data_IF_936212236090
#
_entry.id   IF_936212236090
#
_cell.length_a   1.000
_cell.length_b   1.000
_cell.length_c   1.000
_cell.angle_alpha   90.00
_cell.angle_beta   90.00
_cell.angle_gamma   90.00
#
_symmetry.space_group_name_H-M   'P 1'
#
loop_
_entity.id
_entity.type
_entity.pdbx_description
1 polymer ?
#
# COMPACT_ATOMS: atom_id res chain seq x y z
N UNK A 1 -25.24 -1.35 -35.50
CA UNK A 1 -26.04 -1.25 -34.19
C UNK A 1 -25.37 -2.94 -33.14
N UNK A 2 -24.75 -2.93 -32.39
CA UNK A 2 -24.14 -3.68 -31.54
C UNK A 2 -24.81 -3.12 -30.34
N UNK A 3 -25.90 -4.13 -28.99
CA UNK A 3 -26.43 -4.00 -28.60
C UNK A 3 -25.26 -3.47 -27.16
N UNK A 4 -26.05 -2.59 -26.41
CA UNK A 4 -25.22 -2.26 -25.15
C UNK A 4 -25.15 -3.43 -23.75
N UNK A 5 -25.70 -4.13 -24.23
CA UNK A 5 -25.11 -5.44 -23.38
C UNK A 5 -24.00 -5.80 -23.28
N UNK A 6 -23.14 -5.77 -24.60
CA UNK A 6 -22.06 -6.36 -25.69
C UNK A 6 -21.19 -5.10 -24.65
N UNK A 7 -21.18 -4.17 -23.91
CA UNK A 7 -20.18 -3.15 -23.73
C UNK A 7 -19.90 -4.06 -22.23
N UNK A 8 -21.11 -4.12 -21.67
CA UNK A 8 -20.97 -4.43 -20.38
C UNK A 8 -20.42 -5.77 -19.57
N UNK A 9 -20.41 -6.55 -20.88
CA UNK A 9 -19.79 -7.81 -20.01
C UNK A 9 -18.25 -8.37 -20.15
N UNK A 10 -17.19 -7.19 -21.12
CA UNK A 10 -16.22 -7.68 -20.97
C UNK A 10 -15.17 -6.63 -20.09
N UNK A 11 -16.09 -6.49 -18.57
CA UNK A 11 -14.78 -6.50 -17.41
C UNK A 11 -14.42 -7.50 -16.53
N UNK A 12 -14.00 -8.53 -17.64
CA UNK A 12 -12.84 -9.47 -16.51
C UNK A 12 -11.12 -9.36 -16.61
N UNK A 13 -11.07 -8.57 -15.58
CA UNK A 13 -9.19 -8.18 -15.47
C UNK A 13 -8.30 -9.73 -15.77
N UNK A 14 -8.05 -9.94 -17.53
CA UNK A 14 -7.01 -11.12 -16.75
C UNK A 14 -5.73 -11.20 -16.56
N UNK A 15 -5.58 -11.38 -15.64
CA UNK A 15 -4.15 -11.45 -14.73
C UNK A 15 -3.37 -12.55 -15.97
N UNK A 16 -2.42 -12.45 -16.71
CA UNK A 16 -1.68 -13.06 -17.76
C UNK A 16 0.31 -12.15 -17.03
N UNK A 17 0.92 -12.48 -17.28
CA UNK A 17 1.65 -13.59 -16.80
C UNK A 17 2.98 -13.54 -16.36
N UNK A 18 3.39 -13.89 -14.92
CA UNK A 18 4.54 -14.08 -14.33
C UNK A 18 4.79 -15.68 -13.41
N UNK A 19 5.32 -16.28 -14.49
CA UNK A 19 5.41 -17.91 -14.93
C UNK A 19 6.87 -18.31 -15.57
N UNK A 20 8.11 -17.11 -15.32
CA UNK A 20 9.10 -17.71 -15.77
C UNK A 20 10.18 -17.44 -14.47
N UNK A 21 10.35 -17.65 -13.29
CA UNK A 21 11.44 -17.85 -12.64
C UNK A 21 11.21 -18.96 -11.40
N UNK A 22 11.30 -20.26 -11.72
CA UNK A 22 11.13 -21.08 -11.19
C UNK A 22 11.60 -22.25 -11.81
N UNK A 23 13.03 -23.19 -12.16
CA UNK A 23 13.63 -24.37 -12.78
C UNK A 23 14.89 -23.84 -12.40
N UNK A 24 15.55 -24.34 -11.63
CA UNK A 24 17.10 -24.07 -11.12
C UNK A 24 16.79 -25.11 -9.69
N UNK A 25 17.69 -26.15 -9.67
CA UNK A 25 17.66 -27.04 -8.47
C UNK A 25 17.02 -28.15 -8.65
N UNK A 26 16.88 -29.10 -9.08
CA UNK A 26 16.47 -30.74 -9.30
C UNK A 26 17.68 -31.09 -8.96
N UNK A 27 18.44 -32.06 -7.79
CA UNK A 27 19.46 -32.94 -7.87
C UNK A 27 19.95 -34.27 -8.69
N UNK A 28 20.76 -34.41 -8.33
CA UNK A 28 22.04 -35.40 -8.92
C UNK A 28 22.23 -36.70 -8.88
N UNK A 29 21.84 -37.64 -8.98
CA UNK A 29 22.19 -38.72 -8.77
C UNK A 29 22.77 -39.84 -7.62
N UNK A 30 21.80 -41.12 -7.56
CA UNK A 30 22.97 -42.02 -6.94
C UNK A 30 23.89 -42.44 -7.12
N UNK A 31 24.99 -43.17 -6.10
CA UNK A 31 25.07 -44.51 -6.12
C UNK A 31 26.74 -44.41 -6.61
N UNK A 32 27.14 -45.18 -6.31
CA UNK A 32 28.08 -46.41 -5.82
C UNK A 32 29.85 -46.27 -5.13
N UNK A 33 29.27 -47.33 -3.99
CA UNK A 33 30.62 -47.77 -2.63
C UNK A 33 31.65 -48.39 -3.21
N UNK A 34 33.11 -47.51 -2.70
CA UNK A 34 33.93 -48.81 -2.57
C UNK A 34 35.11 -48.81 -1.08
N UNK A 35 35.61 -49.69 -0.76
CA UNK A 35 35.89 -50.38 0.68
C UNK A 35 36.94 -49.69 1.00
N UNK A 36 36.67 -48.91 2.20
CA UNK A 36 38.20 -48.65 3.37
C UNK A 36 39.49 -49.16 3.18
N UNK A 37 40.25 -48.30 3.62
CA UNK A 37 41.47 -48.78 4.37
C UNK A 37 41.71 -47.39 5.40
N UNK A 38 42.19 -48.26 6.83
CA UNK A 38 42.23 -47.58 8.00
C UNK A 38 43.56 -46.75 8.01
N UNK A 39 43.38 -45.35 8.18
CA UNK A 39 44.35 -44.62 9.02
C UNK A 39 44.08 -44.23 9.90
N UNK A 40 45.20 -43.45 10.77
CA UNK A 40 44.84 -43.31 12.23
C UNK A 40 44.25 -41.83 12.38
N UNK A 41 43.65 -41.61 13.93
CA UNK A 41 42.53 -40.60 14.24
C UNK A 41 43.71 -39.31 14.57
N UNK A 42 43.06 -38.52 13.07
CA UNK A 42 43.73 -36.93 13.48
C UNK A 42 43.03 -36.60 14.23
N UNK A 43 43.02 -35.91 15.57
CA UNK A 43 42.65 -34.92 15.86
C UNK A 43 42.85 -33.82 15.30
N UNK A 44 41.18 -33.34 15.03
CA UNK A 44 40.88 -32.20 14.04
C UNK A 44 40.08 -31.33 15.28
N UNK A 45 40.39 -29.98 15.58
CA UNK A 45 40.19 -29.19 16.49
C UNK A 45 39.12 -28.81 15.40
N UNK A 46 37.41 -29.65 15.77
CA UNK A 46 36.44 -28.35 14.91
C UNK A 46 36.26 -27.16 15.31
N UNK A 47 37.20 -26.47 14.98
CA UNK A 47 36.53 -24.81 15.20
C UNK A 47 35.28 -25.30 14.39
N UNK A 48 33.52 -25.11 15.10
CA UNK A 48 32.63 -25.28 14.60
C UNK A 48 32.77 -23.46 13.60
N UNK A 49 33.22 -23.39 11.98
CA UNK A 49 33.36 -22.19 11.55
C UNK A 49 31.37 -22.10 10.76
N UNK A 50 31.29 -21.43 11.92
CA UNK A 50 29.49 -20.83 11.44
C UNK A 50 29.88 -20.29 10.34
N UNK A 51 29.12 -21.11 9.30
CA UNK A 51 28.89 -20.45 7.89
C UNK A 51 27.50 -19.53 8.55
N UNK A 52 27.32 -18.65 8.68
CA UNK A 52 26.62 -17.82 8.73
C UNK A 52 25.65 -18.03 7.46
N UNK A 53 24.64 -18.51 6.97
CA UNK A 53 24.38 -18.17 5.62
C UNK A 53 23.88 -16.75 4.97
N UNK A 54 24.91 -16.46 4.06
CA UNK A 54 25.30 -15.54 3.42
C UNK A 54 24.11 -14.92 2.40
N UNK A 55 22.75 -14.81 3.25
CA UNK A 55 21.57 -14.31 2.56
C UNK A 55 21.47 -12.65 2.19
N UNK A 56 22.26 -12.02 1.59
CA UNK A 56 21.70 -11.08 1.06
C UNK A 56 20.17 -10.48 0.97
N UNK A 57 19.36 -9.78 2.07
CA UNK A 57 18.51 -9.48 2.03
C UNK A 57 17.64 -9.18 0.73
N UNK A 58 16.68 -9.50 0.39
CA UNK A 58 16.03 -9.01 -0.75
C UNK A 58 15.23 -7.81 0.11
N UNK A 59 15.79 -6.85 -0.90
CA UNK A 59 15.10 -5.53 -1.62
C UNK A 59 13.87 -5.13 -2.06
N UNK A 60 12.66 -5.45 -1.34
CA UNK A 60 11.17 -4.89 -1.91
C UNK A 60 11.54 -3.79 -2.53
N UNK A 61 12.00 -3.36 -3.61
CA UNK A 61 11.74 -2.01 -4.43
C UNK A 61 10.31 -1.89 -5.12
N UNK A 62 9.62 -0.88 -4.19
CA UNK A 62 8.41 -0.09 -4.38
C UNK A 62 8.74 1.04 -5.68
N UNK A 63 9.57 1.53 -5.69
CA UNK A 63 10.19 2.41 -6.63
C UNK A 63 9.63 1.55 -8.23
N UNK A 64 10.17 0.24 -8.31
CA UNK A 64 10.16 -0.13 -9.44
C UNK A 64 8.61 -0.52 -9.50
N UNK A 65 8.30 -1.23 -8.79
CA UNK A 65 6.91 -1.67 -8.65
C UNK A 65 5.99 -0.48 -9.17
N UNK A 66 6.17 0.66 -8.54
CA UNK A 66 4.91 1.60 -8.82
C UNK A 66 5.74 2.52 -10.59
N UNK A 67 6.72 2.22 -10.87
CA UNK A 67 6.90 2.23 -12.78
C UNK A 67 5.79 1.46 -13.23
N UNK A 68 5.55 0.14 -12.71
CA UNK A 68 5.41 -1.28 -13.71
C UNK A 68 3.59 -0.85 -13.34
N UNK A 69 3.30 -0.35 -12.20
CA UNK A 69 1.98 -0.26 -12.35
C UNK A 69 1.14 1.20 -12.79
N UNK A 70 2.00 2.37 -12.62
CA UNK A 70 1.96 3.18 -13.54
C UNK A 70 1.65 3.04 -14.37
N UNK A 71 2.60 2.37 -15.50
CA UNK A 71 2.40 1.96 -16.62
C UNK A 71 0.92 1.49 -17.55
N UNK A 72 0.13 0.11 -16.38
CA UNK A 72 -0.40 -0.06 -16.53
C UNK A 72 -2.29 0.54 -16.30
N UNK A 73 -1.67 1.73 -15.27
CA UNK A 73 -2.74 3.00 -14.72
C UNK A 73 -3.17 3.65 -16.03
N UNK A 74 -2.01 4.32 -16.72
CA UNK A 74 -2.34 4.54 -17.94
C UNK A 74 -2.98 4.06 -19.31
N UNK A 75 -2.05 2.99 -19.63
CA UNK A 75 -2.83 2.11 -20.51
C UNK A 75 -4.48 1.82 -19.95
N UNK A 76 -4.79 1.51 -18.89
CA UNK A 76 -5.95 1.34 -18.57
C UNK A 76 -7.07 3.01 -18.45
N UNK A 77 -6.17 3.59 -18.21
CA UNK A 77 -6.96 4.71 -18.31
C UNK A 77 -7.17 5.54 -19.78
N UNK A 78 -6.12 5.26 -20.81
CA UNK A 78 -6.50 5.49 -22.59
C UNK A 78 -7.55 4.76 -22.94
N UNK A 79 -7.88 3.51 -22.41
CA UNK A 79 -8.59 2.91 -22.54
C UNK A 79 -10.13 3.16 -22.31
N UNK A 80 -10.37 3.79 -20.79
CA UNK A 80 -11.47 4.18 -19.94
C UNK A 80 -11.87 5.42 -20.85
N UNK A 81 -11.01 6.29 -20.76
CA UNK A 81 -11.44 7.47 -22.15
C UNK A 81 -11.84 7.40 -23.06
N UNK A 82 -11.48 6.92 -24.01
CA UNK A 82 -11.65 6.34 -25.56
C UNK A 82 -12.94 5.73 -25.50
N UNK A 83 -13.66 5.05 -24.55
CA UNK A 83 -14.61 4.25 -24.87
C UNK A 83 -16.15 5.27 -23.91
N UNK A 84 -15.76 6.12 -22.84
CA UNK A 84 -16.43 6.71 -22.28
C UNK A 84 -16.64 7.86 -21.85
N UNK A 85 -15.67 8.72 -22.96
CA UNK A 85 -15.15 10.09 -22.85
C UNK A 85 -15.11 10.96 -21.64
N UNK A 86 -14.83 10.16 -20.52
CA UNK A 86 -14.58 10.80 -19.31
C UNK A 86 -12.98 10.65 -18.54
N UNK A 87 -12.34 11.80 -18.63
CA UNK A 87 -11.13 12.24 -17.85
C UNK A 87 -11.05 12.03 -16.46
N UNK A 88 -10.50 10.95 -16.07
CA UNK A 88 -10.67 10.90 -14.17
C UNK A 88 -9.78 12.05 -13.72
N UNK A 89 -11.02 13.11 -12.80
CA UNK A 89 -10.37 13.58 -12.17
C UNK A 89 -10.61 14.11 -10.64
N UNK A 90 -9.15 14.16 -9.87
CA UNK A 90 -8.41 13.97 -8.72
C UNK A 90 -8.64 15.32 -8.20
N UNK A 91 -9.47 15.59 -6.89
CA UNK A 91 -9.50 16.66 -6.21
C UNK A 91 -8.74 16.79 -5.07
N UNK A 92 -7.71 17.50 -4.63
CA UNK A 92 -6.60 17.56 -2.89
C UNK A 92 -7.05 18.79 -2.52
N UNK A 93 -8.09 18.46 -1.31
CA UNK A 93 -7.63 19.65 -0.47
C UNK A 93 -7.06 20.14 0.83
N UNK A 94 -6.66 20.70 0.57
CA UNK A 94 -5.08 21.13 1.93
C UNK A 94 -5.63 22.31 2.57
N UNK A 95 -5.11 22.65 3.35
CA UNK A 95 -4.73 23.74 4.38
C UNK A 95 -3.62 24.02 5.07
N UNK A 96 -2.82 24.81 4.99
CA UNK A 96 -1.64 25.65 5.21
C UNK A 96 -0.47 25.46 4.41
N UNK A 97 1.19 25.44 4.95
CA UNK A 97 1.95 26.06 4.09
C UNK A 97 2.92 25.22 4.07
N UNK A 98 2.67 24.01 4.85
CA UNK A 98 4.20 23.42 4.97
C UNK A 98 4.77 22.60 3.87
N UNK A 99 6.01 23.45 3.67
CA UNK A 99 6.61 22.88 2.38
C UNK A 99 6.80 21.28 1.77
N UNK A 100 7.00 20.45 3.08
CA UNK A 100 7.34 18.62 3.01
C UNK A 100 5.85 18.26 2.75
N UNK A 101 4.68 18.75 3.04
CA UNK A 101 2.98 18.49 2.40
C UNK A 101 3.01 18.90 1.01
N UNK A 102 3.35 19.67 0.83
CA UNK A 102 3.43 20.25 -0.66
C UNK A 102 3.97 19.80 -1.52
N UNK A 103 5.65 18.98 -1.24
CA UNK A 103 6.72 18.01 -2.16
C UNK A 103 5.36 17.05 -2.78
N UNK A 104 4.63 16.63 -1.16
CA UNK A 104 3.86 15.17 -1.68
C UNK A 104 2.99 15.24 -2.26
N UNK A 105 1.94 16.67 -2.29
CA UNK A 105 1.10 17.36 -3.19
C UNK A 105 1.18 17.32 -4.68
N UNK A 106 2.76 17.77 -4.56
CA UNK A 106 3.31 17.96 -6.17
C UNK A 106 3.20 16.54 -6.59
N UNK A 107 3.83 15.36 -6.03
CA UNK A 107 4.05 14.15 -6.64
C UNK A 107 3.02 13.46 -6.90
N UNK A 108 1.72 13.53 -6.23
CA UNK A 108 0.41 13.33 -6.87
C UNK A 108 -0.17 14.12 -7.87
N UNK A 109 0.43 15.45 -8.42
CA UNK A 109 -0.43 16.00 -9.57
C UNK A 109 0.92 15.29 -10.19
N UNK A 110 2.02 14.98 -10.19
CA UNK A 110 2.80 15.07 -10.97
C UNK A 110 2.20 13.20 -11.60
N UNK A 111 1.64 12.77 -10.47
CA UNK A 111 1.09 11.53 -11.02
C UNK A 111 0.04 11.47 -11.67
N UNK A 112 -0.98 12.50 -11.49
CA UNK A 112 -1.87 12.64 -12.41
C UNK A 112 -1.56 12.74 -13.81
N UNK A 113 -0.91 13.46 -14.15
CA UNK A 113 -0.18 14.27 -15.16
C UNK A 113 0.21 12.91 -15.78
N UNK A 114 1.17 11.79 -15.30
CA UNK A 114 1.92 10.89 -16.02
C UNK A 114 0.63 9.68 -16.22
N UNK A 115 -0.36 9.58 -15.81
CA UNK A 115 -1.63 8.96 -16.00
C UNK A 115 -2.74 9.24 -16.77
N UNK A 116 -2.69 10.74 -17.36
CA UNK A 116 -3.94 11.33 -18.20
C UNK A 116 -5.05 11.84 -17.23
N UNK A 117 -4.82 12.32 -15.62
CA UNK A 117 -5.93 12.29 -15.08
C UNK A 117 -5.77 13.93 -15.30
N UNK A 118 -7.28 14.59 -14.34
CA UNK A 118 -7.13 16.04 -14.46
C UNK A 118 -6.61 16.13 -13.10
N UNK A 119 -5.93 17.07 -12.72
CA UNK A 119 -5.48 17.39 -11.19
C UNK A 119 -6.30 18.93 -10.36
N UNK A 120 -6.79 19.01 -9.43
CA UNK A 120 -7.32 20.46 -8.52
C UNK A 120 -6.62 20.31 -7.23
N UNK A 121 -5.92 21.56 -7.11
CA UNK A 121 -5.25 21.70 -5.55
C UNK A 121 -6.36 22.78 -5.21
N UNK A 122 -7.17 22.65 -3.99
CA UNK A 122 -7.51 23.84 -3.50
C UNK A 122 -7.34 23.98 -1.89
N UNK A 123 -6.30 24.56 -2.19
CA UNK A 123 -5.58 25.43 -0.94
C UNK A 123 -5.99 26.59 0.01
N UNK A 124 -6.30 26.33 1.04
CA UNK A 124 -6.70 27.09 1.86
C UNK A 124 -5.19 28.03 3.22
N UNK A 125 -5.88 28.69 3.74
CA UNK A 125 -4.83 29.20 4.47
C UNK A 125 -5.30 28.39 6.23
N UNK A 126 -4.21 28.56 7.27
CA UNK A 126 -4.51 27.74 8.48
C UNK A 126 -6.31 28.41 9.27
N UNK A 127 -6.14 29.78 8.88
CA UNK A 127 -7.37 30.26 9.44
C UNK A 127 -8.93 30.03 9.38
N UNK A 128 -9.01 29.38 7.69
CA UNK A 128 -10.19 28.64 7.45
C UNK A 128 -10.88 28.31 8.28
N UNK A 129 -12.24 28.62 8.30
CA UNK A 129 -13.47 27.67 9.49
C UNK A 129 -13.35 26.26 8.81
N UNK A 130 -14.13 25.09 9.33
CA UNK A 130 -14.37 24.18 9.15
C UNK A 130 -15.84 24.02 8.24
N UNK A 131 -17.06 24.75 8.63
CA UNK A 131 -18.14 25.07 7.28
C UNK A 131 -17.53 25.30 6.23
N UNK A 132 -16.58 26.14 6.43
CA UNK A 132 -16.32 26.48 4.58
C UNK A 132 -15.78 25.08 4.07
N UNK A 133 -14.51 24.49 4.75
CA UNK A 133 -14.30 23.25 4.48
C UNK A 133 -15.38 21.99 4.03
N UNK A 134 -16.16 22.10 4.65
CA UNK A 134 -17.40 21.00 4.43
C UNK A 134 -18.29 21.85 3.02
N UNK A 135 -18.47 22.37 2.91
CA UNK A 135 -19.22 22.97 1.57
C UNK A 135 -18.48 22.72 0.64
N UNK A 136 -16.86 23.41 0.63
CA UNK A 136 -16.00 22.80 -0.42
C UNK A 136 -15.98 21.10 -1.01
N UNK A 137 -16.23 20.68 0.68
CA UNK A 137 -16.03 19.19 0.18
C UNK A 137 -17.47 18.43 -0.60
N UNK A 138 -18.54 19.09 0.20
CA UNK A 138 -19.45 18.55 -0.58
C UNK A 138 -19.80 19.31 -1.90
N UNK A 139 -19.55 20.46 -2.65
CA UNK A 139 -19.19 21.28 -4.04
C UNK A 139 -18.41 19.79 -4.81
N UNK A 140 -17.32 19.15 -4.13
CA UNK A 140 -17.00 18.67 -5.25
C UNK A 140 -17.54 17.17 -5.16
N UNK A 141 -18.40 16.61 -4.02
CA UNK A 141 -18.90 15.37 -3.86
C UNK A 141 -20.32 15.42 -4.86
N UNK A 142 -20.75 16.73 -4.75
CA UNK A 142 -21.62 16.54 -6.37
C UNK A 142 -21.04 16.70 -7.71
N UNK A 143 -20.13 17.26 -7.78
CA UNK A 143 -19.68 17.53 -9.31
C UNK A 143 -19.33 16.57 -9.89
N UNK A 144 -20.15 15.86 -11.20
CA UNK A 144 -20.11 14.52 -11.87
C UNK A 144 -18.99 14.36 -12.24
N UNK A 145 -18.25 15.42 -12.76
CA UNK A 145 -17.11 15.56 -12.78
C UNK A 145 -15.80 15.11 -12.57
N UNK A 146 -15.72 15.04 -10.68
CA UNK A 146 -14.74 14.90 -9.97
C UNK A 146 -14.73 13.53 -9.54
N UNK A 147 -13.99 12.46 -9.83
CA UNK A 147 -14.34 11.14 -9.19
C UNK A 147 -13.46 10.75 -8.11
N UNK A 148 -12.31 11.88 -7.57
CA UNK A 148 -11.55 11.61 -6.20
C UNK A 148 -11.29 12.78 -6.01
N UNK A 149 -11.86 12.77 -3.97
CA UNK A 149 -11.22 13.38 -3.18
C UNK A 149 -10.03 13.01 -2.46
N UNK A 150 -9.32 14.55 -1.62
CA UNK A 150 -8.31 13.46 -0.89
C UNK A 150 -8.59 15.15 0.19
N UNK A 151 -9.05 15.09 1.29
CA UNK A 151 -8.66 15.80 2.63
C UNK A 151 -6.92 14.97 3.01
N UNK A 152 -5.85 16.35 2.63
CA UNK A 152 -4.70 16.53 2.94
C UNK A 152 -4.21 16.47 4.77
N UNK A 153 -4.08 15.37 5.12
CA UNK A 153 -3.44 15.71 6.73
C UNK A 153 -2.00 16.19 6.94
N UNK A 154 -1.85 16.24 8.08
CA UNK A 154 -2.18 16.77 9.21
C UNK A 154 -2.97 18.11 8.81
N UNK A 155 -4.40 18.38 9.46
CA UNK A 155 -4.82 19.66 9.15
C UNK A 155 -4.33 20.46 10.74
N UNK A 156 -5.09 22.01 10.83
CA UNK A 156 -4.83 23.20 11.88
C UNK A 156 -5.33 22.30 12.98
N UNK A 157 -5.02 22.00 14.03
CA UNK A 157 -5.65 21.58 15.53
C UNK A 157 -7.46 21.93 15.69
N UNK A 158 -7.56 22.92 15.16
CA UNK A 158 -9.44 23.57 15.14
C UNK A 158 -9.69 22.62 14.72
N UNK A 159 -9.13 21.62 13.39
CA UNK A 159 -10.58 21.48 12.50
C UNK A 159 -10.25 19.52 12.78
N UNK A 160 -11.90 19.51 12.55
CA UNK A 160 -11.78 17.69 12.55
C UNK A 160 -11.45 17.07 11.46
N UNK A 161 -10.37 16.73 11.42
CA UNK A 161 -9.65 15.47 9.90
C UNK A 161 -11.25 14.61 9.75
N UNK A 162 -11.16 14.03 11.11
CA UNK A 162 -12.72 12.83 10.94
C UNK A 162 -13.95 13.68 10.55
N UNK A 163 -14.47 14.81 10.78
CA UNK A 163 -15.77 15.25 10.42
C UNK A 163 -15.20 15.28 8.75
N UNK A 164 -14.60 16.11 8.65
CA UNK A 164 -14.53 16.19 7.09
C UNK A 164 -14.45 15.30 6.18
N UNK A 165 -13.38 13.72 6.92
CA UNK A 165 -13.11 13.00 5.79
C UNK A 165 -14.44 12.11 5.40
N UNK A 166 -15.38 11.98 6.95
CA UNK A 166 -16.64 11.66 6.95
C UNK A 166 -17.56 12.33 5.82
N UNK A 167 -17.67 13.52 5.47
CA UNK A 167 -18.78 14.36 4.53
C UNK A 167 -18.24 14.16 3.29
N UNK A 168 -17.23 13.21 2.88
CA UNK A 168 -16.57 12.70 1.87
C UNK A 168 -17.83 11.79 1.05
N UNK A 169 -18.50 11.89 0.01
CA UNK A 169 -18.96 10.78 -0.62
C UNK A 169 -18.56 9.67 -0.79
N UNK A 170 -18.71 8.26 -0.07
CA UNK A 170 -17.62 7.19 -0.22
C UNK A 170 -17.75 6.81 -1.45
N UNK A 171 -18.33 6.94 -2.68
CA UNK A 171 -17.72 6.70 -3.79
C UNK A 171 -17.01 7.40 -4.55
N UNK A 172 -16.06 8.99 -3.64
CA UNK A 172 -15.18 9.80 -3.97
C UNK A 172 -14.05 9.57 -3.18
N UNK A 173 -14.22 8.98 -2.08
CA UNK A 173 -13.23 8.47 -1.17
C UNK A 173 -12.29 7.67 -1.66
N UNK A 174 -11.13 8.24 -2.45
CA UNK A 174 -10.43 7.09 -3.26
C UNK A 174 -8.95 7.05 -2.09
N UNK A 175 -9.06 7.40 -0.77
CA UNK A 175 -8.07 7.01 0.33
C UNK A 175 -8.42 6.28 1.14
N UNK A 176 -9.92 6.13 1.06
CA UNK A 176 -10.99 4.75 1.44
C UNK A 176 -10.81 4.97 3.14
N UNK A 177 -10.68 6.31 3.27
CA UNK A 177 -10.69 6.51 4.76
C UNK A 177 -12.05 7.05 5.94
N UNK A 178 -13.03 6.96 5.08
CA UNK A 178 -14.50 6.80 5.43
C UNK A 178 -14.83 5.60 6.02
N UNK A 179 -15.64 5.53 7.48
CA UNK A 179 -16.53 4.82 7.91
C UNK A 179 -17.12 3.76 6.78
N UNK A 180 -17.87 3.67 5.60
CA UNK A 180 -18.10 3.29 4.74
C UNK A 180 -17.18 2.27 4.29
N UNK A 181 -15.84 2.77 3.77
CA UNK A 181 -15.02 1.85 3.03
C UNK A 181 -14.45 1.21 4.14
N UNK A 182 -13.91 1.66 5.63
CA UNK A 182 -13.24 1.10 6.19
C UNK A 182 -14.06 -0.11 7.51
N UNK A 183 -15.41 0.25 7.61
CA UNK A 183 -16.36 -0.64 7.70
C UNK A 183 -16.51 -1.87 7.06
N UNK A 184 -16.97 -1.99 5.82
CA UNK A 184 -16.85 -2.88 4.94
C UNK A 184 -15.61 -3.76 5.03
N UNK A 185 -14.06 -3.16 4.87
CA UNK A 185 -12.74 -3.94 5.22
C UNK A 185 -13.07 -4.54 6.46
N UNK A 186 -13.74 -3.71 7.74
CA UNK A 186 -13.78 -4.49 8.82
C UNK A 186 -14.40 -5.78 8.79
N UNK A 187 -15.58 -5.58 8.48
CA UNK A 187 -16.88 -7.11 8.14
C UNK A 187 -16.46 -7.91 7.23
N UNK A 188 -15.32 -7.84 6.58
CA UNK A 188 -14.45 -9.18 5.61
C UNK A 188 -15.16 -9.04 4.21
N UNK A 189 -15.79 -7.58 3.98
CA UNK A 189 -16.61 -7.47 3.36
C UNK A 189 -15.51 -6.66 2.20
N UNK A 190 -16.20 -6.12 1.27
CA UNK A 190 -15.57 -5.71 -0.30
C UNK A 190 -15.89 -3.94 -0.08
N UNK A 191 -14.88 -3.40 0.32
CA UNK A 191 -15.24 -2.09 -0.20
C UNK A 191 -14.92 -1.48 -1.13
N UNK A 192 -15.61 -0.01 -1.33
CA UNK A 192 -14.95 0.75 -3.14
C UNK A 192 -14.10 1.06 -2.76
N UNK A 193 -13.32 1.41 -1.78
CA UNK A 193 -11.82 1.98 -1.94
C UNK A 193 -11.08 1.04 -0.84
N UNK A 194 -9.95 1.08 -0.63
CA UNK A 194 -9.17 0.52 0.59
C UNK A 194 -7.78 1.89 0.82
N UNK A 195 -7.62 1.82 1.77
CA UNK A 195 -6.40 2.79 1.96
C UNK A 195 -5.44 2.48 1.49
N UNK A 196 -4.42 3.89 0.82
CA UNK A 196 -3.74 3.71 -0.30
C UNK A 196 -2.48 2.80 -0.01
N UNK A 197 -1.85 3.38 1.49
CA UNK A 197 -0.83 2.70 2.21
C UNK A 197 -0.57 1.59 2.44
N UNK A 198 -2.33 0.67 2.88
CA UNK A 198 -2.28 -0.62 3.06
C UNK A 198 -2.11 -1.27 1.81
N UNK A 199 -3.08 -0.91 1.09
CA UNK A 199 -3.01 -1.48 -0.63
C UNK A 199 -1.76 -1.20 -1.19
N UNK A 200 -1.07 -0.53 -0.89
CA UNK A 200 0.56 -0.25 -1.41
C UNK A 200 1.53 -1.64 -0.47
N UNK A 201 1.26 -1.66 0.40
CA UNK A 201 1.86 -2.90 1.39
C UNK A 201 1.44 -4.51 0.96
N UNK A 202 0.12 -4.37 0.66
CA UNK A 202 -0.64 -5.74 0.13
C UNK A 202 0.14 -5.86 -1.48
N UNK A 203 0.42 -4.88 -2.25
CA UNK A 203 1.19 -5.03 -3.66
C UNK A 203 2.09 -5.36 -3.80
N UNK A 204 2.96 -4.91 -2.59
CA UNK A 204 4.27 -5.27 -2.62
C UNK A 204 4.72 -6.10 -2.09
N UNK A 205 4.04 -7.20 -1.29
CA UNK A 205 4.01 -8.57 -0.67
C UNK A 205 3.17 -9.32 -1.87
N UNK A 206 2.35 -9.03 -2.55
CA UNK A 206 1.75 -9.85 -3.70
C UNK A 206 3.22 -9.94 -4.59
N UNK A 207 3.68 -9.35 -5.28
CA UNK A 207 4.46 -9.08 -6.26
C UNK A 207 6.09 -9.92 -5.92
N UNK A 208 6.43 -10.00 -4.57
CA UNK A 208 7.42 -10.41 -3.98
C UNK A 208 7.04 -12.12 -3.17
N UNK A 209 5.75 -12.89 -4.18
CA UNK A 209 4.72 -13.62 -3.12
C UNK A 209 5.65 -14.21 -2.07
N UNK A 210 5.29 -13.03 -0.99
CA UNK A 210 5.26 -13.12 0.32
C UNK A 210 3.89 -13.79 1.14
N UNK A 211 4.12 -14.96 1.49
CA UNK A 211 2.70 -15.65 2.05
C UNK A 211 2.50 -14.95 3.52
N UNK A 212 1.36 -14.73 3.76
CA UNK A 212 1.21 -14.19 5.67
C UNK A 212 0.47 -15.76 5.81
N UNK A 213 -0.41 -16.42 5.32
CA UNK A 213 -0.82 -17.20 5.68
C UNK A 213 0.20 -18.55 7.30
N UNK A 214 -0.76 -18.46 8.45
CA UNK A 214 -0.35 -18.94 9.41
C UNK A 214 1.34 -18.45 9.83
N UNK A 215 1.62 -17.15 9.39
CA UNK A 215 2.83 -16.59 9.97
C UNK A 215 2.43 -15.63 11.16
N UNK A 216 3.15 -15.02 12.38
CA UNK A 216 2.79 -13.74 13.07
C UNK A 216 3.37 -12.78 13.06
N UNK A 217 2.76 -11.90 12.28
CA UNK A 217 2.91 -10.48 11.65
C UNK A 217 2.73 -9.47 13.00
N UNK A 218 3.61 -8.70 13.27
CA UNK A 218 3.90 -7.53 14.37
C UNK A 218 3.77 -6.54 13.40
N UNK A 219 2.71 -5.70 14.10
CA UNK A 219 2.02 -3.86 13.50
C UNK A 219 2.48 -3.12 14.39
N UNK A 220 3.53 -2.07 14.24
CA UNK A 220 3.52 -1.09 14.94
C UNK A 220 3.03 0.32 14.40
N UNK A 221 2.06 0.65 15.56
CA UNK A 221 1.34 2.21 15.32
C UNK A 221 -0.10 1.25 14.83
N UNK A 222 -0.71 1.97 15.48
CA UNK A 222 -2.39 1.90 15.33
C UNK A 222 -3.45 3.05 14.70
N UNK A 223 -2.89 3.87 13.96
CA UNK A 223 -3.48 4.49 13.24
C UNK A 223 -4.72 3.86 12.34
N UNK A 224 -5.83 4.33 11.78
CA UNK A 224 -6.79 3.88 10.99
C UNK A 224 -5.94 4.76 9.66
N UNK A 225 -5.13 5.14 9.24
CA UNK A 225 -4.84 5.49 8.10
C UNK A 225 -3.50 3.77 7.72
N UNK A 226 -2.99 3.43 8.49
CA UNK A 226 -2.44 2.33 7.59
C UNK A 226 -2.50 1.17 8.98
N UNK A 227 -2.08 1.16 10.03
CA UNK A 227 -1.71 -0.02 11.14
C UNK A 227 -2.89 -0.86 11.71
N UNK A 228 -4.58 0.00 11.93
CA UNK A 228 -5.47 -1.06 12.41
C UNK A 228 -5.94 -1.33 10.82
N UNK A 229 -5.85 -0.81 9.54
CA UNK A 229 -6.61 -1.48 8.72
C UNK A 229 -5.53 -2.65 8.06
N UNK A 230 -4.46 -2.15 7.70
CA UNK A 230 -3.43 -3.50 7.62
C UNK A 230 -3.38 -4.36 8.36
N UNK A 231 -3.59 -4.39 10.01
CA UNK A 231 -3.63 -5.31 10.94
C UNK A 231 -4.90 -6.10 10.44
N UNK A 232 -6.17 -5.58 9.92
CA UNK A 232 -7.35 -6.36 9.93
C UNK A 232 -7.19 -6.83 8.90
N UNK A 233 -6.99 -6.13 7.59
CA UNK A 233 -6.54 -6.89 5.98
C UNK A 233 -5.90 -8.65 6.62
N UNK A 234 -4.80 -8.30 6.92
CA UNK A 234 -3.91 -9.33 6.58
C UNK A 234 -4.40 -10.37 7.86
N UNK A 235 -5.38 -10.33 8.36
CA UNK A 235 -5.69 -10.91 9.61
C UNK A 235 -7.07 -12.27 9.17
N UNK A 236 -7.71 -11.11 7.88
CA UNK A 236 -8.61 -12.01 7.92
C UNK A 236 -8.42 -13.10 6.82
N UNK A 237 -9.58 -13.75 6.14
CA UNK A 237 -8.76 -14.94 5.59
C UNK A 237 -9.12 -14.31 3.82
N UNK A 238 -8.68 -14.73 3.25
CA UNK A 238 -8.41 -14.34 1.56
C UNK A 238 -9.84 -14.25 1.44
N UNK A 239 -10.14 -12.75 1.14
CA UNK A 239 -10.89 -12.00 1.08
C UNK A 239 -11.60 -12.33 -0.34
N UNK A 240 -12.59 -12.55 -0.94
CA UNK A 240 -13.17 -12.70 -2.51
C UNK A 240 -12.34 -11.79 -3.61
N UNK A 241 -11.32 -10.89 -2.70
CA UNK A 241 -10.38 -10.26 -3.90
C UNK A 241 -8.94 -10.63 -4.40
N UNK A 242 -8.62 -11.12 -4.92
CA UNK A 242 -6.88 -12.10 -5.43
C UNK A 242 -5.88 -10.84 -4.95
N UNK A 243 -6.37 -9.76 -4.73
CA UNK A 243 -5.38 -8.96 -3.90
C UNK A 243 -4.85 -8.63 -2.82
N UNK A 244 -5.42 -9.79 -1.99
CA UNK A 244 -5.46 -9.20 -0.51
C UNK A 244 -4.92 -10.67 0.26
N UNK A 245 -3.92 -10.63 0.60
CA UNK A 245 -3.11 -11.66 1.08
C UNK A 245 -3.71 -12.09 2.72
N UNK A 246 -4.15 -12.92 3.33
CA UNK A 246 -4.98 -13.42 4.34
C UNK A 246 -4.68 -14.32 5.06
N UNK A 247 -4.97 -14.29 6.48
CA UNK A 247 -4.57 -15.78 7.29
C UNK A 247 -3.48 -15.27 8.63
N UNK A 248 -2.68 -14.40 8.19
CA UNK A 248 -1.83 -14.11 9.69
C UNK A 248 -2.08 -13.82 11.06
N UNK A 249 -1.94 -14.35 12.16
CA UNK A 249 -1.89 -13.98 13.25
C UNK A 249 -1.44 -12.92 13.34
N UNK A 250 -2.09 -11.36 13.82
CA UNK A 250 -1.80 -10.19 13.97
C UNK A 250 -1.45 -10.22 15.37
N UNK A 251 -0.03 -9.45 15.87
CA UNK A 251 0.25 -8.57 17.14
C UNK A 251 -0.03 -6.94 16.39
N UNK A 252 -1.28 -5.94 17.25
CA UNK A 252 -1.43 -4.63 17.08
C UNK A 252 -0.38 -3.99 17.90
N UNK A 253 0.78 -3.33 18.17
CA UNK A 253 1.97 -2.42 18.88
C UNK A 253 1.43 -0.85 18.82
N UNK A 254 1.51 -0.51 19.85
CA UNK A 254 1.60 1.19 20.05
C UNK A 254 2.48 1.69 21.10
N UNK A 255 2.23 2.97 21.15
CA UNK A 255 3.27 3.43 22.06
C UNK A 255 2.89 3.12 23.73
N UNK A 256 1.47 2.32 24.01
CA UNK A 256 1.48 2.23 25.77
C UNK A 256 1.29 0.75 25.26
N UNK A 257 2.35 0.28 25.09
CA UNK A 257 2.14 -1.64 24.84
C UNK A 257 3.71 -2.01 25.64
N UNK A 258 3.09 -2.84 26.49
CA UNK A 258 4.47 -3.24 27.17
C UNK A 258 5.04 -4.60 26.51
N UNK A 259 6.51 -4.64 26.98
CA UNK A 259 7.41 -5.78 26.00
C UNK A 259 7.14 -6.04 24.67
N UNK A 260 7.17 -4.64 23.73
CA UNK A 260 7.37 -4.04 22.55
C UNK A 260 8.85 -5.54 21.63
N UNK A 261 9.66 -5.46 22.83
CA UNK A 261 10.83 -6.41 22.32
C UNK A 261 10.30 -8.05 22.21
N UNK A 262 9.39 -8.35 22.89
CA UNK A 262 9.13 -9.83 23.12
C UNK A 262 8.60 -10.42 22.00
N UNK A 263 7.53 -9.69 21.60
CA UNK A 263 6.83 -9.73 19.99
C UNK A 263 7.59 -9.26 18.79
N UNK A 264 8.30 -8.52 18.85
CA UNK A 264 9.26 -8.24 17.96
C UNK A 264 10.47 -9.72 17.65
N UNK A 265 10.99 -10.15 18.69
CA UNK A 265 11.40 -11.29 18.51
C UNK A 265 10.90 -12.77 18.30
N UNK A 266 9.38 -12.64 17.90
CA UNK A 266 8.77 -13.77 17.43
C UNK A 266 7.94 -13.77 16.21
N UNK A 267 7.80 -12.21 15.63
CA UNK A 267 7.42 -11.69 14.32
C UNK A 267 8.35 -12.45 13.07
N UNK A 268 7.23 -13.03 12.54
CA UNK A 268 7.58 -13.68 10.81
C UNK A 268 7.88 -12.24 10.07
N UNK A 269 6.75 -11.26 10.07
CA UNK A 269 6.96 -9.77 9.15
C UNK A 269 6.67 -8.83 10.24
N UNK A 270 7.19 -8.08 10.26
CA UNK A 270 7.28 -6.75 10.83
C UNK A 270 6.64 -5.46 9.97
N UNK A 271 5.49 -4.39 10.55
CA UNK A 271 4.96 -3.75 9.56
C UNK A 271 5.10 -2.56 10.62
N UNK A 272 6.05 -1.82 10.21
CA UNK A 272 5.75 -0.22 11.30
C UNK A 272 6.02 0.78 10.64
N UNK A 273 4.57 1.77 10.85
CA UNK A 273 3.78 2.56 10.85
C UNK A 273 4.08 3.36 11.66
N UNK A 274 4.90 3.99 12.55
CA UNK A 274 4.98 4.36 13.60
C UNK A 274 5.24 6.24 13.43
N UNK A 275 6.24 6.51 12.39
CA UNK A 275 6.68 8.06 12.08
C UNK A 275 8.23 8.37 12.98
N UNK A 276 8.59 6.98 13.61
CA UNK A 276 9.25 7.17 14.61
C UNK A 276 11.10 6.88 13.92
N UNK A 277 11.81 7.32 13.66
CA UNK A 277 13.35 7.02 13.04
C UNK A 277 13.72 6.29 14.46
N UNK A 278 14.13 4.82 13.19
CA UNK A 278 14.91 4.20 13.87
C UNK A 278 14.67 3.07 15.15
N UNK A 279 12.85 3.56 15.45
CA UNK A 279 12.59 2.67 16.43
C UNK A 279 12.56 1.23 16.64
N UNK A 280 12.93 0.68 15.56
CA UNK A 280 13.00 -0.55 15.40
C UNK A 280 14.54 -1.44 15.13
N UNK A 281 15.25 -1.97 15.97
CA UNK A 281 16.21 -1.92 16.20
C UNK A 281 17.32 -3.56 15.52
N UNK A 282 17.82 -3.89 15.18
CA UNK A 282 18.35 -5.07 14.54
C UNK A 282 18.36 -6.58 16.33
N UNK A 283 18.44 -5.75 17.30
CA UNK A 283 19.00 -6.53 17.98
C UNK A 283 17.54 -7.32 18.41
N UNK A 284 16.18 -6.77 18.04
CA UNK A 284 14.76 -7.06 19.01
C UNK A 284 14.46 -7.85 17.73
N UNK A 285 14.79 -8.42 16.59
CA UNK A 285 14.77 -8.61 15.69
C UNK A 285 14.95 -10.19 15.35
N UNK A 286 14.50 -11.81 15.25
CA UNK A 286 14.80 -12.69 14.87
C UNK A 286 15.63 -12.54 13.51
N UNK A 287 16.43 -13.55 13.16
CA UNK A 287 16.82 -14.14 11.85
C UNK A 287 15.88 -14.90 11.05
N UNK A 288 15.47 -14.17 9.81
CA UNK A 288 14.94 -14.61 8.78
C UNK A 288 13.35 -13.68 8.67
N UNK A 289 13.61 -12.45 9.50
CA UNK A 289 12.10 -11.92 8.99
C UNK A 289 12.01 -10.86 7.79
N UNK A 290 10.73 -10.36 7.55
CA UNK A 290 10.33 -9.73 6.38
C UNK A 290 9.84 -8.30 7.01
N UNK A 291 10.70 -7.38 6.64
CA UNK A 291 10.98 -5.94 7.42
C UNK A 291 9.93 -4.70 6.19
N UNK A 292 8.72 -4.29 6.67
CA UNK A 292 7.89 -3.75 5.93
C UNK A 292 7.52 -2.00 6.59
N UNK A 293 8.83 -1.25 6.00
CA UNK A 293 9.00 0.29 6.47
C UNK A 293 7.87 1.17 5.96
N UNK A 294 7.01 1.74 6.80
CA UNK A 294 6.68 2.26 6.20
C UNK A 294 6.10 3.94 6.60
N UNK A 295 7.57 3.78 7.60
CA UNK A 295 7.83 5.61 8.44
C UNK A 295 8.32 5.96 7.88
N UNK A 296 8.19 7.67 7.78
CA UNK A 296 8.97 8.31 6.96
C UNK A 296 9.55 9.71 7.95
N UNK A 297 10.68 9.37 8.00
CA UNK A 297 11.34 10.74 9.40
C UNK A 297 12.38 11.15 8.59
N UNK A 298 12.82 12.63 8.62
CA UNK A 298 13.93 13.53 8.30
C UNK A 298 15.11 13.35 9.31
N UNK A 299 16.26 12.98 8.93
CA UNK A 299 17.45 13.31 9.85
C UNK A 299 18.42 13.80 9.42
N UNK A 300 18.90 15.05 10.37
CA UNK A 300 19.90 15.67 9.37
C UNK A 300 21.23 15.34 10.06
N UNK A 301 21.90 14.51 8.55
CA UNK A 301 23.56 14.09 8.84
C UNK A 301 24.38 15.13 9.26
N UNK A 302 24.89 14.56 10.02
CA UNK A 302 26.01 15.35 11.21
C UNK A 302 27.22 15.60 10.31
N UNK A 303 27.31 14.51 9.70
CA UNK A 303 29.01 14.83 8.55
C UNK A 303 28.62 15.74 7.71
N UNK A 304 27.62 15.75 6.83
CA UNK A 304 27.64 16.74 5.74
C UNK A 304 26.63 17.61 5.91
N UNK A 305 25.80 17.66 6.98
CA UNK A 305 24.53 18.75 7.38
C UNK A 305 23.13 18.28 6.62
N UNK A 306 23.43 17.61 5.54
CA UNK A 306 22.35 16.78 4.59
C UNK A 306 21.29 16.18 5.24
N UNK A 307 20.06 16.66 5.04
CA UNK A 307 18.74 16.30 5.12
C UNK A 307 18.37 14.66 4.33
N UNK A 308 18.84 13.74 5.37
CA UNK A 308 17.66 12.58 4.90
C UNK A 308 17.05 11.82 5.40
N UNK A 309 16.38 11.20 4.30
CA UNK A 309 14.68 10.07 5.06
C UNK A 309 15.22 8.90 5.44
N UNK A 310 14.86 8.75 6.61
CA UNK A 310 15.12 7.63 7.72
C UNK A 310 13.88 6.90 7.85
N UNK A 311 13.50 5.67 7.99
CA UNK A 311 12.34 5.15 8.19
C UNK A 311 12.16 4.68 9.63
N UNK A 312 11.62 4.11 10.23
CA UNK A 312 11.12 3.49 11.62
C UNK A 312 11.88 2.43 12.15
N UNK A 313 12.42 1.83 11.47
CA UNK A 313 13.26 0.79 11.20
C UNK A 313 14.83 0.80 10.74
N UNK A 314 15.64 0.72 11.56
CA UNK A 314 17.09 0.90 11.73
C UNK A 314 17.88 0.32 10.36
N UNK A 315 18.38 0.85 9.52
CA UNK A 315 19.19 0.30 8.33
C UNK A 315 20.10 -0.80 8.79
N UNK A 316 20.35 -1.08 9.99
CA UNK A 316 21.34 -2.42 10.03
C UNK A 316 20.39 -3.78 10.59
N UNK A 317 18.98 -3.24 10.49
CA UNK A 317 18.25 -4.80 10.96
C UNK A 317 18.19 -5.22 9.55
N UNK A 318 18.39 -4.76 8.60
CA UNK A 318 18.21 -5.39 6.64
C UNK A 318 19.49 -6.50 7.40
N UNK A 319 20.27 -6.72 8.00
CA UNK A 319 21.09 -7.73 7.24
C UNK A 319 20.42 -9.00 8.59
N UNK A 320 19.62 -9.02 8.89
CA UNK A 320 18.91 -10.34 10.02
C UNK A 320 17.57 -10.60 8.66
N UNK A 321 17.42 -9.58 8.05
CA UNK A 321 15.89 -9.95 7.19
C UNK A 321 16.22 -10.87 5.77
N UNK A 322 15.37 -11.72 5.68
CA UNK A 322 14.71 -12.06 4.15
C UNK A 322 14.44 -11.25 3.08
N UNK A 323 13.68 -10.43 3.42
CA UNK A 323 13.25 -9.25 2.50
C UNK A 323 13.20 -8.07 3.68
N UNK A 324 13.06 -7.20 3.03
CA UNK A 324 13.02 -5.53 3.49
C UNK A 324 12.46 -4.27 2.41
N UNK A 325 11.69 -3.46 3.20
CA UNK A 325 11.30 -2.31 1.90
C UNK A 325 12.53 -0.98 2.39
N UNK A 326 12.98 -0.55 1.46
CA UNK A 326 13.87 0.65 1.69
C UNK A 326 13.10 2.21 2.28
N UNK A 327 13.98 2.70 2.82
CA UNK A 327 13.53 4.28 3.31
C UNK A 327 14.69 4.99 2.52
N UNK A 328 14.42 5.90 1.27
CA UNK A 328 13.26 5.85 0.52
C UNK A 328 13.08 4.97 -0.66
N UNK A 329 12.25 4.26 -1.09
CA UNK A 329 11.74 3.56 -2.32
C UNK A 329 11.02 2.61 -2.11
N UNK A 330 10.89 2.41 -0.67
CA UNK A 330 9.44 1.13 -0.23
C UNK A 330 8.48 1.23 -0.43
N UNK A 331 7.49 1.70 0.36
CA UNK A 331 6.14 1.60 0.78
C UNK A 331 5.93 3.02 -0.42
N UNK A 332 6.32 4.31 0.06
CA UNK A 332 6.05 5.59 -0.29
C UNK A 332 5.50 5.75 -1.60
N UNK A 333 6.54 5.69 -2.51
CA UNK A 333 6.12 5.42 -4.13
C UNK A 333 4.75 4.78 -4.39
N UNK A 334 4.27 3.61 -3.80
CA UNK A 334 3.55 3.11 -3.99
C UNK A 334 1.92 3.66 -3.75
N UNK A 335 1.97 4.20 -2.12
CA UNK A 335 1.21 5.17 -2.39
C UNK A 335 -0.03 5.89 -2.67
N UNK A 336 1.28 6.87 -3.82
CA UNK A 336 0.83 7.61 -4.53
C UNK A 336 0.12 6.62 -5.97
N UNK A 337 0.78 5.68 -6.18
CA UNK A 337 0.67 4.82 -7.26
C UNK A 337 -0.82 4.54 -7.08
N UNK A 338 -1.46 3.61 -5.55
CA UNK A 338 -2.42 3.19 -5.46
C UNK A 338 -4.10 4.21 -5.16
N UNK A 339 -3.10 5.32 -4.94
CA UNK A 339 -3.98 6.40 -4.88
C UNK A 339 -4.87 6.94 -6.41
N UNK A 340 -3.84 6.91 -7.56
CA UNK A 340 -4.15 7.02 -9.01
C UNK A 340 -4.94 5.45 -9.47
N UNK A 341 -4.67 4.87 -9.03
CA UNK A 341 -5.50 2.78 -9.17
C UNK A 341 -7.04 3.33 -8.72
N UNK A 342 -6.95 3.54 -7.09
CA UNK A 342 -8.17 4.27 -6.92
C UNK A 342 -9.25 5.60 -7.44
N UNK A 343 -8.27 6.24 -7.86
CA UNK A 343 -9.45 7.70 -8.99
C UNK A 343 -9.83 6.82 -10.25
N UNK A 344 -8.76 6.22 -10.65
CA UNK A 344 -9.16 5.76 -11.95
C UNK A 344 -10.34 4.32 -11.53
N UNK A 345 -10.52 3.19 -10.45
CA UNK A 345 -11.33 2.36 -10.18
C UNK A 345 -12.77 3.30 -9.57
N UNK A 346 -12.60 4.80 -9.26
CA UNK A 346 -13.70 5.52 -8.47
C UNK A 346 -14.56 6.19 -10.13
N UNK A 347 -13.52 6.60 -10.74
CA UNK A 347 -14.55 7.04 -12.41
C UNK A 347 -15.10 5.94 -12.83
N UNK A 348 -14.16 4.61 -12.93
CA UNK A 348 -15.06 3.62 -13.98
C UNK A 348 -16.34 3.06 -12.97
N UNK A 349 -16.38 3.32 -11.71
CA UNK A 349 -17.71 2.89 -10.94
C UNK A 349 -18.44 4.13 -11.33
N UNK A 350 -18.48 5.43 -11.19
CA UNK A 350 -19.60 6.02 -11.21
C UNK A 350 -19.99 6.24 -12.70
N UNK A 351 -19.06 6.12 -13.36
CA UNK A 351 -19.68 5.88 -15.35
C UNK A 351 -20.71 4.70 -15.27
N UNK A 352 -20.23 3.61 -14.60
CA UNK A 352 -21.17 2.46 -14.30
C UNK A 352 -22.64 2.64 -13.46
N UNK A 353 -22.67 3.58 -13.01
CA UNK A 353 -23.84 3.90 -12.14
C UNK A 353 -24.11 4.79 -13.02
N UNK A 354 -24.06 5.68 -13.39
CA UNK A 354 -24.80 6.40 -14.31
C UNK A 354 -25.39 6.41 -15.84
N UNK A 355 -24.94 5.47 -16.42
CA UNK A 355 -24.95 4.29 -17.45
C UNK A 355 -26.49 3.39 -16.93
N UNK A 356 -26.34 3.02 -15.67
CA UNK A 356 -27.25 1.77 -15.50
C UNK A 356 -28.62 3.09 -14.89
N UNK A 357 -28.58 3.74 -14.67
CA UNK A 357 -29.66 4.66 -14.87
C UNK A 357 -30.24 5.64 -15.53
N UNK A 358 -29.25 5.45 -16.13
CA UNK A 358 -29.82 6.25 -17.79
C UNK A 358 -30.71 5.05 -19.13
N UNK A 359 -30.62 3.78 -18.75
CA UNK A 359 -30.88 2.21 -19.10
C UNK A 359 -31.95 2.57 -18.33
N UNK A 360 -32.34 2.72 -16.66
CA UNK A 360 -33.48 2.16 -16.41
C UNK A 360 -34.76 3.23 -16.64
N UNK A 361 -34.36 5.13 -16.50
CA UNK A 361 -34.71 5.61 -16.67
C UNK A 361 -35.77 5.31 -18.39
N UNK A 362 -34.66 5.37 -19.07
CA UNK A 362 -35.54 5.11 -20.75
C UNK A 362 -36.36 3.44 -20.51
N UNK A 363 -36.26 2.49 -19.84
CA UNK A 363 -37.34 1.25 -19.60
C UNK A 363 -38.39 1.98 -19.34
N UNK A 364 -38.21 3.14 -18.15
CA UNK A 364 -39.82 3.25 -17.59
C UNK A 364 -40.43 4.06 -18.10
N UNK A 365 -39.60 5.06 -19.23
CA UNK A 365 -40.47 6.20 -20.33
C UNK A 365 -40.79 5.29 -21.54
N UNK A 366 -41.04 3.53 -21.63
CA UNK A 366 -41.05 2.69 -22.75
C UNK A 366 -42.02 1.86 -22.66
N UNK A 367 -42.69 1.81 -21.16
CA UNK A 367 -43.78 1.35 -20.29
C UNK A 367 -44.44 2.01 -19.88
#
# INVERSE_FOLDING_TARGET
>A
MISLQQRISRFSLNCCNISRFSRLFSTSSLGQAHKIQKTNPIQTNEQQIQVQPSHQPIKLNGTLLSKHIMESIKKDTDNFKSRSGITPHLVVIYVGDNPQIESYIKMKRIGCEKVGFKFTLDKFTEDINEDQLLKQIAYHSEDPNVNGIIVQLPLPSHIDSHKLIQSIDPKKDVDGLTSVNLGQIFLNKKPLFVPCTPLGIMEIMKAYNIKLQGKHVVVLGRSNLVGRTIATMISQKDMNNPSVLGGATVTLLHKYSKNINLHLRTADVVISATGVAGLVKKENLKNGVILIDVGISQQKDEKTGAIKLVGDIHSDAHSKSLAYTPVPGGVGPLTVTMLLRNVLKSSILQYKISSANIDKKLKSTLN
#
